data_IF_526932822019
#
_entry.id   IF_526932822019
#
_cell.length_a   1.000
_cell.length_b   1.000
_cell.length_c   1.000
_cell.angle_alpha   90.00
_cell.angle_beta   90.00
_cell.angle_gamma   90.00
#
_symmetry.space_group_name_H-M   'P 1'
#
loop_
_entity.id
_entity.type
_entity.pdbx_description
1 polymer ?
#
# COMPACT_ATOMS: atom_id res chain seq x y z
N UNK A 1 47.24 22.07 13.35
CA UNK A 1 46.03 21.30 14.09
C UNK A 1 44.98 22.23 13.87
N UNK A 2 43.95 22.14 12.89
CA UNK A 2 43.17 20.72 12.96
C UNK A 2 42.11 21.09 11.26
N UNK A 3 42.22 19.90 10.64
CA UNK A 3 41.67 19.72 9.30
C UNK A 3 40.31 19.56 9.41
N UNK A 4 39.55 19.87 8.36
CA UNK A 4 38.11 19.77 8.70
C UNK A 4 37.58 18.27 7.96
N UNK A 5 36.72 17.21 9.06
CA UNK A 5 36.40 16.35 8.70
C UNK A 5 35.85 16.09 7.59
N UNK A 6 35.51 15.67 6.65
CA UNK A 6 35.00 15.48 5.42
C UNK A 6 34.35 14.09 6.33
N UNK A 7 33.01 14.33 6.53
CA UNK A 7 31.82 13.10 7.19
C UNK A 7 31.15 12.58 5.32
N UNK A 8 31.59 11.52 4.71
CA UNK A 8 31.29 10.94 3.87
C UNK A 8 29.62 10.09 4.49
N UNK A 9 29.13 11.24 3.52
CA UNK A 9 27.39 10.25 3.19
C UNK A 9 27.00 9.18 3.12
N UNK A 10 27.15 7.52 3.95
CA UNK A 10 27.47 6.44 3.64
C UNK A 10 25.72 6.40 2.73
N UNK A 11 26.22 5.52 1.78
CA UNK A 11 25.09 4.79 0.75
C UNK A 11 23.96 3.83 1.79
N UNK A 12 22.24 5.00 1.42
CA UNK A 12 21.50 4.45 2.56
C UNK A 12 21.32 3.01 1.93
N UNK A 13 21.71 1.89 2.65
CA UNK A 13 21.91 -0.06 2.20
C UNK A 13 20.81 -0.25 3.21
N UNK A 14 19.42 0.38 3.44
CA UNK A 14 18.14 0.11 4.31
C UNK A 14 17.26 -0.36 3.28
N UNK A 15 17.01 -1.56 3.05
CA UNK A 15 16.16 -2.01 2.43
C UNK A 15 14.79 -1.66 2.50
N UNK A 16 14.99 -1.81 3.94
CA UNK A 16 13.13 -0.91 4.66
C UNK A 16 12.86 0.24 3.88
N UNK A 17 14.02 1.18 3.89
CA UNK A 17 13.50 2.42 3.42
C UNK A 17 13.21 2.57 2.17
N UNK A 18 13.70 1.20 1.07
CA UNK A 18 13.57 1.33 -0.08
C UNK A 18 12.21 0.69 -0.42
N UNK A 19 11.60 -0.44 0.19
CA UNK A 19 10.36 -0.92 0.47
C UNK A 19 9.41 0.13 0.98
N UNK A 20 9.30 1.09 1.69
CA UNK A 20 8.44 2.09 1.73
C UNK A 20 8.20 3.08 0.78
N UNK A 21 9.61 3.28 0.13
CA UNK A 21 9.72 4.60 -0.64
C UNK A 21 8.90 3.70 -1.90
N UNK A 22 9.11 2.85 -2.40
CA UNK A 22 8.39 1.63 -3.45
C UNK A 22 6.95 1.80 -3.16
N UNK A 23 6.36 1.61 -2.07
CA UNK A 23 5.12 1.36 -1.83
C UNK A 23 4.68 2.99 -1.59
N UNK A 24 5.26 3.43 -1.93
CA UNK A 24 4.19 5.33 -1.53
C UNK A 24 4.15 5.88 -2.65
N UNK A 25 5.13 5.46 -3.13
CA UNK A 25 4.99 5.66 -4.83
C UNK A 25 4.34 5.23 -6.00
N UNK A 26 3.74 4.14 -5.33
CA UNK A 26 3.02 2.85 -5.98
C UNK A 26 1.30 3.82 -5.60
N UNK A 27 1.04 4.11 -4.39
CA UNK A 27 0.12 4.35 -3.30
C UNK A 27 -0.17 5.82 -4.33
N UNK A 28 1.29 6.98 -3.75
CA UNK A 28 0.89 8.23 -4.15
C UNK A 28 0.34 8.50 -6.02
N UNK A 29 0.90 7.44 -6.71
CA UNK A 29 1.29 8.26 -8.13
C UNK A 29 -0.74 7.84 -8.46
N UNK A 30 -0.63 9.04 -9.17
CA UNK A 30 -2.36 9.09 -9.77
C UNK A 30 -2.77 8.40 -10.94
N UNK A 31 -1.58 7.47 -11.87
CA UNK A 31 -1.65 6.70 -12.62
C UNK A 31 -1.05 5.24 -12.51
N UNK A 32 -1.69 4.19 -12.77
CA UNK A 32 -0.67 3.25 -12.31
C UNK A 32 0.64 2.81 -13.18
N UNK A 33 1.15 1.79 -12.75
CA UNK A 33 2.55 1.91 -13.16
C UNK A 33 3.33 1.11 -13.63
N UNK A 34 3.58 0.54 -14.63
CA UNK A 34 4.84 -0.40 -14.98
C UNK A 34 5.74 -0.29 -14.15
N UNK A 35 6.43 -1.98 -13.69
CA UNK A 35 7.30 -1.95 -13.29
C UNK A 35 8.57 -0.99 -14.09
N UNK A 36 8.52 -1.17 -15.15
CA UNK A 36 9.44 -0.31 -15.87
C UNK A 36 10.04 1.02 -15.76
N UNK A 37 8.21 1.60 -15.38
CA UNK A 37 8.59 3.19 -15.27
C UNK A 37 8.52 3.35 -13.77
N UNK A 38 8.44 2.58 -12.93
CA UNK A 38 8.83 2.65 -11.75
C UNK A 38 10.27 2.70 -10.94
N UNK A 39 10.69 1.82 -12.12
CA UNK A 39 11.91 1.73 -11.71
C UNK A 39 12.81 3.41 -12.68
N UNK A 40 12.39 3.38 -13.64
CA UNK A 40 13.16 4.58 -14.13
C UNK A 40 13.07 5.85 -13.44
N UNK A 41 11.38 5.92 -12.33
CA UNK A 41 11.55 7.18 -11.66
C UNK A 41 12.31 6.82 -10.47
N UNK A 42 12.75 5.61 -10.10
CA UNK A 42 13.59 5.32 -8.78
C UNK A 42 14.93 5.56 -8.79
N UNK A 43 15.47 5.63 -10.22
CA UNK A 43 16.58 5.84 -10.55
C UNK A 43 16.71 7.13 -10.58
N UNK A 44 16.27 8.27 -11.66
CA UNK A 44 16.19 9.44 -11.68
C UNK A 44 16.31 10.54 -10.12
N UNK A 45 15.46 9.75 -9.16
CA UNK A 45 15.20 10.51 -7.72
C UNK A 45 16.48 9.82 -6.64
N UNK A 46 17.16 8.90 -6.76
CA UNK A 46 18.00 7.91 -6.13
C UNK A 46 19.09 7.07 -6.54
N UNK A 47 19.91 7.45 -5.73
CA UNK A 47 21.65 6.43 -6.10
C UNK A 47 21.13 4.84 -5.60
N UNK A 48 20.23 4.24 -6.46
CA UNK A 48 19.88 3.28 -6.11
C UNK A 48 20.37 1.66 -7.05
N UNK A 49 21.07 0.98 -6.51
CA UNK A 49 21.32 -0.01 -7.60
C UNK A 49 19.96 -1.12 -7.78
N UNK A 50 19.91 -1.15 -9.52
CA UNK A 50 18.58 -1.59 -10.11
C UNK A 50 18.33 -2.75 -9.18
N UNK A 51 19.59 -3.46 -9.17
CA UNK A 51 19.21 -5.04 -8.18
C UNK A 51 18.53 -4.59 -7.01
N UNK A 52 18.42 -3.80 -6.17
CA UNK A 52 18.03 -3.76 -4.82
C UNK A 52 16.61 -3.07 -5.32
N UNK A 53 16.62 -2.09 -6.43
CA UNK A 53 14.66 -2.57 -6.85
C UNK A 53 13.95 -3.48 -7.22
N UNK A 54 14.37 -4.50 -7.97
CA UNK A 54 13.70 -5.97 -8.39
C UNK A 54 13.41 -6.70 -7.18
N UNK A 55 14.51 -6.64 -5.84
CA UNK A 55 14.65 -7.28 -4.82
C UNK A 55 13.44 -6.64 -3.82
N UNK A 56 13.40 -5.33 -4.09
CA UNK A 56 12.41 -4.32 -2.99
C UNK A 56 10.69 -4.63 -3.42
N UNK A 57 11.04 -4.74 -5.13
CA UNK A 57 9.28 -5.10 -5.93
C UNK A 57 9.30 -6.84 -5.52
N UNK A 58 10.07 -7.39 -5.50
CA UNK A 58 9.68 -9.24 -5.68
C UNK A 58 8.99 -9.23 -4.15
N UNK A 59 10.17 -8.87 -2.87
CA UNK A 59 9.66 -8.72 -1.49
C UNK A 59 8.63 -8.04 -1.23
N UNK A 60 7.95 -6.86 -1.87
CA UNK A 60 6.41 -6.33 -1.22
C UNK A 60 5.79 -7.40 -2.13
N UNK A 61 5.75 -8.34 -3.46
CA UNK A 61 5.03 -9.07 -3.73
C UNK A 61 4.42 -10.16 -2.87
N UNK A 62 5.53 -10.40 -2.57
CA UNK A 62 5.77 -11.94 -1.31
C UNK A 62 5.43 -11.75 0.09
N UNK A 63 5.27 -10.47 0.14
CA UNK A 63 4.51 -9.63 1.07
C UNK A 63 2.75 -9.54 1.03
N UNK A 64 2.72 -9.47 0.08
CA UNK A 64 1.12 -9.36 -0.55
C UNK A 64 0.86 -7.44 -0.08
N UNK A 65 1.93 -6.86 -0.05
CA UNK A 65 1.66 -5.44 -0.09
C UNK A 65 1.49 -4.96 -1.28
N UNK A 66 2.05 -5.39 -2.53
CA UNK A 66 1.98 -5.11 -3.92
C UNK A 66 1.25 -6.52 -4.42
N UNK A 67 0.63 -6.00 -6.21
CA UNK A 67 0.61 -6.76 -6.71
C UNK A 67 0.31 -6.89 -8.55
N UNK A 68 0.65 -7.79 -8.95
CA UNK A 68 0.86 -7.29 -10.25
C UNK A 68 -1.02 -7.43 -10.95
N UNK A 69 -1.14 -6.50 -11.69
CA UNK A 69 -2.07 -5.93 -12.53
C UNK A 69 -2.35 -6.36 -13.87
N UNK A 70 -2.88 -6.62 -14.99
CA UNK A 70 -3.12 -6.81 -16.49
C UNK A 70 -4.13 -6.53 -16.95
N UNK A 71 -3.58 -5.03 -17.54
CA UNK A 71 -4.72 -4.29 -18.22
C UNK A 71 -4.30 -3.89 -19.48
N UNK A 72 -5.25 -4.10 -20.36
CA UNK A 72 -4.84 -3.79 -22.28
C UNK A 72 -3.03 -4.27 -22.51
N UNK A 73 -2.80 -5.63 -22.49
CA UNK A 73 -1.81 -5.59 -22.52
C UNK A 73 -0.22 -5.39 -21.54
N UNK A 74 -0.38 -4.86 -20.75
CA UNK A 74 0.08 -4.40 -19.64
C UNK A 74 0.66 -4.48 -18.53
N UNK A 75 1.01 -4.96 -17.86
CA UNK A 75 1.31 -5.36 -16.16
C UNK A 75 1.21 -4.51 -15.68
N UNK A 76 0.99 -3.56 -14.63
CA UNK A 76 0.86 -2.76 -13.48
C UNK A 76 1.04 -3.55 -12.71
N UNK A 77 2.06 -2.29 -11.60
CA UNK A 77 2.08 -2.42 -9.85
C UNK A 77 0.89 -2.08 -9.27
N UNK A 78 0.25 -2.51 -8.55
CA UNK A 78 -0.76 -1.68 -7.28
C UNK A 78 -0.62 -2.25 -6.32
N UNK A 79 -1.30 -1.23 -5.15
CA UNK A 79 -0.90 -1.99 -3.76
C UNK A 79 -2.27 -3.10 -3.77
N UNK A 80 -1.79 -3.99 -3.22
CA UNK A 80 -2.21 -5.34 -3.18
C UNK A 80 -3.24 -5.37 -1.87
N UNK A 81 -4.59 -5.65 -1.99
CA UNK A 81 -6.17 -5.95 -0.49
C UNK A 81 -6.25 -7.52 -0.17
N UNK A 82 -5.50 -8.11 -0.71
CA UNK A 82 -5.50 -9.42 -0.40
C UNK A 82 -4.47 -9.58 1.29
N UNK A 83 -4.94 -8.70 2.24
CA UNK A 83 -4.48 -8.61 3.43
C UNK A 83 -4.88 -8.16 3.99
N UNK A 84 -5.41 -8.27 5.46
CA UNK A 84 -6.24 -7.33 6.29
C UNK A 84 -5.75 -5.78 5.76
N UNK A 85 -6.49 -4.78 5.73
CA UNK A 85 -6.57 -3.59 5.25
C UNK A 85 -7.60 -2.57 5.54
N UNK A 86 -7.08 -1.70 6.46
CA UNK A 86 -7.72 -0.57 6.85
C UNK A 86 -8.32 0.69 6.00
N UNK A 87 -9.28 0.45 5.97
CA UNK A 87 -10.18 1.45 4.89
C UNK A 87 -10.50 2.56 5.33
N UNK A 88 -11.10 2.41 6.00
CA UNK A 88 -11.60 3.66 7.41
C UNK A 88 -10.88 3.66 9.16
N UNK A 89 -11.45 4.75 9.52
CA UNK A 89 -10.59 4.82 10.77
C UNK A 89 -11.47 3.62 11.95
N UNK A 90 -12.30 2.90 11.24
CA UNK A 90 -12.06 2.12 13.09
C UNK A 90 -12.41 0.43 11.12
N UNK A 91 -12.87 0.67 10.49
CA UNK A 91 -13.28 -0.35 9.61
C UNK A 91 -12.14 -0.67 8.89
N UNK A 92 -11.70 -2.69 9.27
CA UNK A 92 -10.68 -3.13 8.57
C UNK A 92 -11.01 -4.20 7.87
N UNK A 93 -10.98 -4.17 6.70
CA UNK A 93 -11.28 -5.40 5.67
C UNK A 93 -10.30 -6.97 5.52
N UNK A 94 -10.77 -7.69 5.72
CA UNK A 94 -9.96 -9.23 5.65
C UNK A 94 -10.03 -10.20 4.94
N UNK A 95 -9.19 -10.67 4.47
CA UNK A 95 -9.39 -11.97 3.88
C UNK A 95 -9.76 -13.04 5.20
N UNK A 96 -10.82 -14.29 4.49
CA UNK A 96 -11.30 -15.05 5.35
C UNK A 96 -9.78 -15.74 6.01
N UNK A 97 -9.87 -16.64 6.97
CA UNK A 97 -8.84 -17.14 7.07
C UNK A 97 -7.35 -16.59 7.52
N UNK A 98 -7.19 -15.09 7.80
CA UNK A 98 -5.81 -14.62 7.98
C UNK A 98 -6.01 -14.00 9.17
N UNK A 99 -5.04 -14.40 9.77
CA UNK A 99 -4.98 -13.75 11.47
C UNK A 99 -4.70 -12.28 11.32
N UNK A 100 -5.55 -11.45 12.19
CA UNK A 100 -5.31 -10.20 12.19
C UNK A 100 -5.79 -10.26 13.97
N UNK A 101 -5.23 -9.27 14.77
CA UNK A 101 -5.43 -8.42 15.91
C UNK A 101 -6.01 -7.45 15.50
N UNK A 102 -7.24 -7.16 16.13
CA UNK A 102 -7.85 -6.23 15.99
C UNK A 102 -7.46 -5.15 16.70
N UNK A 103 -7.02 -3.43 17.02
CA UNK A 103 -6.98 -2.92 17.38
C UNK A 103 -8.40 -2.13 18.24
N UNK A 104 -8.30 -1.73 19.27
CA UNK A 104 -9.36 -1.41 20.42
C UNK A 104 -10.18 -0.55 19.50
N UNK A 105 -11.12 -0.53 19.08
CA UNK A 105 -12.48 0.07 18.39
C UNK A 105 -12.37 -0.39 16.93
N UNK A 106 -12.01 -1.32 16.55
CA UNK A 106 -11.74 -1.82 15.21
C UNK A 106 -13.09 -2.53 14.62
N UNK A 107 -13.41 -2.58 13.78
CA UNK A 107 -14.61 -3.12 13.01
C UNK A 107 -13.79 -3.99 12.24
N UNK A 108 -13.72 -5.09 12.19
CA UNK A 108 -12.82 -6.33 11.35
C UNK A 108 -14.36 -6.78 10.37
N UNK A 109 -13.87 -7.10 9.43
CA UNK A 109 -15.18 -7.64 8.21
C UNK A 109 -14.47 -8.64 7.41
N UNK A 110 -14.44 -9.64 7.46
CA UNK A 110 -14.23 -11.11 6.90
C UNK A 110 -14.86 -10.99 5.20
N UNK A 111 -14.30 -10.92 4.38
CA UNK A 111 -14.71 -10.77 2.57
C UNK A 111 -13.86 -11.65 2.09
N UNK A 112 -14.11 -12.08 1.32
CA UNK A 112 -13.62 -13.35 0.23
C UNK A 112 -13.80 -12.02 -0.92
N UNK A 113 -12.81 -12.41 -1.76
CA UNK A 113 -12.72 -12.23 -3.49
C UNK A 113 -13.49 -13.04 -3.93
N UNK A 114 -14.29 -12.31 -4.57
CA UNK A 114 -14.92 -13.52 -5.71
C UNK A 114 -15.53 -12.95 -6.48
N UNK A 115 -16.37 -12.88 -7.59
CA UNK A 115 -17.60 -12.65 -8.70
C UNK A 115 -17.93 -11.25 -8.29
N UNK A 116 -18.28 -11.25 -6.83
CA UNK A 116 -18.97 -9.86 -6.19
C UNK A 116 -17.69 -8.61 -6.26
N UNK A 117 -18.44 -7.67 -6.13
CA UNK A 117 -18.09 -6.35 -6.09
C UNK A 117 -17.99 -5.99 -4.75
N UNK A 118 -17.46 -5.25 -3.74
CA UNK A 118 -17.12 -4.40 -3.24
C UNK A 118 -16.14 -5.10 -2.02
N UNK A 119 -14.99 -6.06 -2.36
CA UNK A 119 -14.08 -6.07 -1.49
C UNK A 119 -13.00 -5.48 -1.37
N UNK A 120 -12.76 -4.28 -1.44
CA UNK A 120 -12.42 -2.87 -0.69
C UNK A 120 -10.98 -2.47 -1.28
N UNK A 121 -10.54 -2.97 -2.88
CA UNK A 121 -9.71 -3.08 -3.63
C UNK A 121 -10.32 -1.60 -4.64
N UNK A 122 -10.97 -1.74 -5.35
CA UNK A 122 -11.97 -0.50 -5.77
C UNK A 122 -11.94 0.81 -5.23
N UNK A 123 -11.74 2.05 -5.41
CA UNK A 123 -11.86 3.22 -4.26
C UNK A 123 -12.93 3.59 -4.23
N UNK A 124 -14.20 3.28 -5.21
CA UNK A 124 -15.29 3.68 -4.35
C UNK A 124 -15.68 2.34 -3.29
N UNK A 125 -15.35 1.63 -3.32
CA UNK A 125 -16.19 0.96 -1.76
C UNK A 125 -15.37 1.55 -0.87
N UNK A 126 -13.96 1.85 -0.34
CA UNK A 126 -13.19 2.99 0.24
C UNK A 126 -14.26 3.87 0.52
N UNK A 127 -14.38 4.70 -0.42
CA UNK A 127 -15.14 5.83 -0.21
C UNK A 127 -16.56 5.81 0.38
N UNK A 128 -16.96 4.63 0.09
CA UNK A 128 -18.68 4.32 0.35
C UNK A 128 -18.44 4.11 2.14
N UNK A 129 -17.38 3.23 2.65
CA UNK A 129 -17.61 2.95 4.08
C UNK A 129 -17.13 4.50 4.93
N UNK A 130 -16.31 5.08 4.34
CA UNK A 130 -15.68 6.04 4.68
C UNK A 130 -16.93 7.66 4.95
N UNK A 131 -17.95 6.99 4.04
CA UNK A 131 -19.05 8.30 4.35
C UNK A 131 -19.71 7.67 5.13
N UNK A 132 -19.82 6.31 5.02
CA UNK A 132 -21.49 5.94 5.82
C UNK A 132 -20.79 6.11 7.83
N UNK A 133 -19.19 5.72 7.81
CA UNK A 133 -18.66 5.78 8.68
C UNK A 133 -18.32 6.93 9.70
N UNK A 134 -18.39 8.02 8.52
CA UNK A 134 -18.81 9.32 9.23
C UNK A 134 -20.23 9.72 9.41
N UNK A 135 -21.15 9.47 8.27
CA UNK A 135 -22.64 9.63 8.69
C UNK A 135 -23.23 9.14 10.04
N UNK A 136 -22.77 7.86 10.76
CA UNK A 136 -23.04 6.93 11.63
C UNK A 136 -22.37 8.07 12.58
N UNK A 137 -20.63 8.54 12.29
CA UNK A 137 -20.24 9.65 13.68
C UNK A 137 -20.57 10.56 13.76
N UNK A 138 -21.20 11.18 13.14
CA UNK A 138 -22.04 12.62 13.18
C UNK A 138 -23.10 12.38 13.29
N UNK A 139 -24.58 11.29 13.37
CA UNK A 139 -25.34 10.98 14.44
C UNK A 139 -25.59 11.29 15.60
N UNK A 140 -25.77 12.41 16.62
CA UNK A 140 -27.44 12.91 16.95
C UNK A 140 -28.54 11.84 16.24
N UNK A 141 -28.65 11.10 17.08
CA UNK A 141 -30.22 11.00 17.89
C UNK A 141 -31.05 10.01 17.05
N UNK A 142 -30.38 9.14 16.03
CA UNK A 142 -31.58 8.10 15.42
C UNK A 142 -30.72 6.44 15.70
N UNK A 143 -30.63 6.34 16.56
CA UNK A 143 -31.85 5.44 16.85
C UNK A 143 -31.84 5.11 18.34
N UNK A 144 -33.48 5.23 18.62
CA UNK A 144 -34.17 4.95 19.72
C UNK A 144 -35.34 4.16 19.36
#
# INVERSE_FOLDING_TARGET
>A
MTAPVKTAKKPIKDNGTLRRKVLDMVEESSQRLTPGELRKRLLGNTFVDEKAIKTAIRDLILSRELKYTYHLGCSFLEKSYEKPTRVSKRVVLKPPGMIYEPASGDIVIDISKGASFGFGDHPTTRLAIQGIEAALSENHGILK
#
